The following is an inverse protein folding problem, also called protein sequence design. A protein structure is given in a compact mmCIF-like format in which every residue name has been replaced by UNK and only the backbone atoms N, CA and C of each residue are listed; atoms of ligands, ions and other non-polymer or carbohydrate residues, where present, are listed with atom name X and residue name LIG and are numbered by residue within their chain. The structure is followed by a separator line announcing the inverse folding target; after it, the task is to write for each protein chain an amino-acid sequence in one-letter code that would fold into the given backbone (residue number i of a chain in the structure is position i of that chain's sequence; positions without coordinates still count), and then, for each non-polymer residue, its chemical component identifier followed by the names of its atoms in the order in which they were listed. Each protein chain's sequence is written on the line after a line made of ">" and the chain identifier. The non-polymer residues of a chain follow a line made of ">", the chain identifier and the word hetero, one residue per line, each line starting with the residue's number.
data_IF_678121984834
#
_entry.id   IF_678121984834
#
_cell.length_a   1.000
_cell.length_b   1.000
_cell.length_c   1.000
_cell.angle_alpha   90.00
_cell.angle_beta   90.00
_cell.angle_gamma   90.00
#
_symmetry.space_group_name_H-M   'P 1'
#
loop_
_entity.id
_entity.type
_entity.pdbx_description
1 polymer ?
#
# COMPACT_ATOMS: atom_id res chain seq x y z
N UNK A 1 6.04 -5.88 9.66
CA UNK A 1 5.75 -6.95 8.18
C UNK A 1 4.84 -6.01 7.84
N UNK A 2 5.05 -6.07 6.82
CA UNK A 2 3.99 -4.90 5.81
C UNK A 2 2.83 -6.20 4.94
N UNK A 3 1.57 -6.05 5.86
CA UNK A 3 0.39 -6.55 4.81
C UNK A 3 -1.10 -5.52 4.18
N UNK A 4 -0.66 -5.95 2.99
CA UNK A 4 -1.74 -5.40 2.02
C UNK A 4 -3.24 -6.37 2.12
N UNK A 5 -4.31 -5.25 2.21
CA UNK A 5 -6.01 -5.91 2.39
C UNK A 5 -6.88 -5.49 0.98
N UNK A 6 -7.25 -6.09 -0.14
CA UNK A 6 -7.49 -5.30 -0.85
C UNK A 6 -9.19 -5.55 -0.62
N UNK A 7 -10.26 -5.01 -0.54
CA UNK A 7 -11.31 -5.13 -0.77
C UNK A 7 -12.26 -5.16 -2.15
N UNK A 8 -13.06 -6.15 -2.77
CA UNK A 8 -13.89 -6.22 -4.38
C UNK A 8 -14.74 -6.53 -4.25
N UNK A 9 -15.53 -5.87 -5.26
CA UNK A 9 -16.84 -5.97 -5.55
C UNK A 9 -17.00 -7.91 -6.31
N UNK A 10 -18.58 -8.29 -6.02
CA UNK A 10 -18.69 -9.61 -6.63
C UNK A 10 -18.33 -9.56 -7.94
N UNK A 11 -18.46 -8.42 -8.71
CA UNK A 11 -17.82 -8.16 -10.00
C UNK A 11 -16.12 -7.99 -10.26
N UNK A 12 -15.28 -8.50 -8.54
CA UNK A 12 -13.84 -8.27 -9.02
C UNK A 12 -12.91 -6.84 -8.96
N UNK A 13 -13.61 -5.59 -9.32
CA UNK A 13 -13.53 -4.27 -9.16
C UNK A 13 -12.87 -4.30 -7.81
N UNK A 14 -11.71 -3.28 -7.90
CA UNK A 14 -11.03 -3.19 -5.97
C UNK A 14 -11.97 -1.88 -6.16
N UNK A 15 -11.99 -1.49 -4.48
CA UNK A 15 -13.16 -0.85 -3.86
C UNK A 15 -12.04 -0.01 -3.28
N UNK A 16 -11.33 -0.81 -2.41
CA UNK A 16 -10.34 -0.33 -0.95
C UNK A 16 -9.46 -1.15 -0.88
N UNK A 17 -8.14 -0.25 -0.63
CA UNK A 17 -7.32 -1.54 0.05
C UNK A 17 -6.99 -0.81 1.28
N UNK A 18 -6.49 -1.58 2.31
CA UNK A 18 -5.56 -1.52 3.32
C UNK A 18 -3.83 -2.01 3.79
N UNK A 19 -3.24 -0.60 4.07
CA UNK A 19 -1.73 -0.88 4.03
C UNK A 19 -1.21 -1.17 5.63
N UNK A 20 -0.54 -1.75 5.90
CA UNK A 20 -0.09 -2.01 7.50
C UNK A 20 1.18 -2.60 7.42
N UNK A 21 2.29 -1.94 8.37
CA UNK A 21 3.79 -2.14 8.84
C UNK A 21 4.36 -1.91 8.05
N UNK A 22 4.10 -0.25 7.22
CA UNK A 22 5.20 0.40 6.32
C UNK A 22 5.45 1.52 6.67
N UNK A 23 5.53 1.84 7.89
CA UNK A 23 6.05 2.67 8.59
C UNK A 23 6.68 1.75 10.00
N UNK A 24 7.92 2.45 10.01
CA UNK A 24 8.92 2.14 10.99
C UNK A 24 10.13 1.36 10.25
N UNK A 25 10.74 2.21 10.98
CA UNK A 25 12.24 1.39 10.41
C UNK A 25 12.70 -0.32 11.17
N UNK A 26 12.45 -0.95 9.81
CA UNK A 26 13.27 -2.23 9.67
C UNK A 26 14.79 -2.56 9.71
N UNK A 27 15.06 -3.85 10.55
CA UNK A 27 16.20 -4.12 10.00
C UNK A 27 16.90 -3.71 8.92
N UNK A 28 17.94 -3.39 8.31
CA UNK A 28 18.44 -3.23 7.67
C UNK A 28 18.12 -3.49 6.67
N UNK A 29 17.94 -2.54 5.38
CA UNK A 29 17.27 -2.78 4.03
C UNK A 29 15.33 -2.92 4.00
N UNK A 30 14.86 -3.05 5.34
CA UNK A 30 13.35 -3.02 5.75
C UNK A 30 12.95 -1.36 5.15
N UNK A 31 13.93 -0.43 5.03
CA UNK A 31 13.32 1.03 5.06
C UNK A 31 13.04 0.93 3.59
N UNK A 32 13.73 0.05 2.71
CA UNK A 32 13.35 0.41 0.79
C UNK A 32 12.01 -0.37 1.15
N UNK A 33 11.83 -1.71 1.39
CA UNK A 33 10.42 -1.74 1.27
C UNK A 33 9.41 -1.38 1.57
N UNK A 34 9.51 -0.24 2.73
CA UNK A 34 8.38 0.44 3.38
C UNK A 34 8.43 1.85 2.17
N UNK A 35 9.69 2.15 1.89
CA UNK A 35 9.41 3.17 0.29
C UNK A 35 8.91 2.86 -0.29
N UNK A 36 9.00 1.57 -1.14
CA UNK A 36 8.44 1.03 -1.99
C UNK A 36 6.74 1.32 -1.98
N UNK A 37 6.15 0.38 -1.05
CA UNK A 37 4.83 0.19 -0.45
C UNK A 37 4.09 1.76 -0.80
N UNK A 38 5.25 2.67 0.16
CA UNK A 38 4.11 3.93 0.00
C UNK A 38 4.20 4.86 -1.08
N UNK A 39 5.25 4.67 -1.63
CA UNK A 39 5.31 5.40 -3.04
C UNK A 39 4.13 5.05 -4.03
N UNK A 40 3.89 3.40 -3.83
CA UNK A 40 2.62 3.32 -4.61
C UNK A 40 1.59 3.30 -3.60
N UNK A 41 1.32 3.11 -3.13
CA UNK A 41 0.27 4.18 -2.17
C UNK A 41 -0.43 4.84 -2.25
N UNK A 42 0.72 6.55 -2.09
CA UNK A 42 0.52 7.71 -2.38
C UNK A 42 -0.09 7.71 -3.93
N UNK A 43 1.08 7.12 -4.81
CA UNK A 43 0.59 7.23 -6.49
C UNK A 43 -0.94 6.38 -6.91
N UNK A 44 -1.35 6.15 -6.06
CA UNK A 44 -2.85 5.74 -6.58
C UNK A 44 -3.36 6.49 -6.07
N UNK A 45 -3.36 7.09 -4.81
CA UNK A 45 -4.52 8.18 -4.85
C UNK A 45 -4.14 9.27 -5.20
N UNK A 46 -3.07 9.68 -5.49
CA UNK A 46 -3.30 10.93 -6.07
C UNK A 46 -3.78 10.48 -7.46
N UNK A 47 -3.28 9.63 -8.30
CA UNK A 47 -3.94 9.04 -9.47
C UNK A 47 -5.06 9.00 -9.64
N UNK A 48 -6.12 8.74 -8.62
CA UNK A 48 -7.79 9.33 -8.46
C UNK A 48 -8.29 10.43 -8.25
N UNK A 49 -7.18 11.22 -7.42
CA UNK A 49 -7.66 12.28 -7.45
C UNK A 49 -7.36 13.62 -8.40
N UNK A 50 -6.74 13.66 -9.62
CA UNK A 50 -6.19 14.22 -10.30
C UNK A 50 -7.55 13.40 -11.60
#
# INVERSE_FOLDING_TARGET
>A
MIKGSFKRTGSGRIVSFELTGHAEAGPYGSDVVCAAVSALAISTVNGIDA
#
